data_IF_294465171189
#
_entry.id   IF_294465171189
#
_cell.length_a   1.000
_cell.length_b   1.000
_cell.length_c   1.000
_cell.angle_alpha   90.00
_cell.angle_beta   90.00
_cell.angle_gamma   90.00
#
_symmetry.space_group_name_H-M   'P 1'
#
loop_
_entity.id
_entity.type
_entity.pdbx_description
1 polymer ?
#
# COMPACT_ATOMS: atom_id res chain seq x y z
N UNK A 1 -5.63 52.12 -3.42
CA UNK A 1 -4.31 51.98 -2.95
C UNK A 1 -4.56 51.23 -2.05
N UNK A 2 -5.06 51.28 -0.75
CA UNK A 2 -5.02 49.60 0.12
C UNK A 2 -5.57 48.70 -0.54
N UNK A 3 -6.63 48.70 -1.19
CA UNK A 3 -7.01 47.41 -2.22
C UNK A 3 -6.45 46.96 -3.02
N UNK A 4 -5.33 47.19 -3.73
CA UNK A 4 -4.57 46.73 -4.90
C UNK A 4 -3.48 46.33 -4.29
N UNK A 5 -3.10 46.68 -2.92
CA UNK A 5 -2.05 46.15 -2.05
C UNK A 5 -2.45 44.28 -1.29
N UNK A 6 -3.43 44.97 -0.80
CA UNK A 6 -4.58 43.39 -0.74
C UNK A 6 -4.63 42.52 -1.61
N UNK A 7 -5.05 42.96 -2.58
CA UNK A 7 -5.38 41.79 -3.83
C UNK A 7 -4.28 41.26 -4.16
N UNK A 8 -3.01 42.06 -4.15
CA UNK A 8 -1.79 41.32 -4.71
C UNK A 8 -1.26 41.24 -3.96
N UNK A 9 -1.55 41.21 -2.49
CA UNK A 9 -0.67 40.28 -1.81
C UNK A 9 -1.04 39.03 -1.48
N UNK A 10 -3.00 38.69 -1.53
CA UNK A 10 -3.78 37.35 -1.86
C UNK A 10 -2.85 36.61 -2.85
N UNK A 11 -2.44 37.56 -3.97
CA UNK A 11 -2.08 36.40 -5.44
C UNK A 11 -0.84 36.30 -5.28
N UNK A 12 -0.04 36.68 -4.57
CA UNK A 12 1.40 36.29 -4.42
C UNK A 12 1.35 35.40 -3.46
N UNK A 13 0.41 35.17 -2.58
CA UNK A 13 0.29 34.16 -1.26
C UNK A 13 0.16 32.88 -2.09
N UNK A 14 -0.87 32.87 -3.01
CA UNK A 14 -1.66 31.72 -3.64
C UNK A 14 -1.12 31.10 -4.28
N UNK A 15 -0.36 32.08 -4.97
CA UNK A 15 1.19 31.57 -6.36
C UNK A 15 2.29 30.98 -5.82
N UNK A 16 2.44 30.97 -4.23
CA UNK A 16 4.01 30.52 -3.66
C UNK A 16 3.45 28.93 -2.88
N UNK A 17 2.02 28.96 -2.98
CA UNK A 17 2.07 27.35 -2.28
C UNK A 17 2.68 26.42 -3.74
N UNK A 18 3.40 26.36 -3.65
CA UNK A 18 4.32 24.98 -4.57
C UNK A 18 3.40 23.95 -3.97
N UNK A 19 3.17 22.71 -4.87
CA UNK A 19 3.13 21.36 -4.40
C UNK A 19 4.21 20.71 -3.39
N UNK A 20 2.74 20.87 -2.04
CA UNK A 20 3.30 19.56 -1.52
C UNK A 20 3.60 18.46 -1.67
N UNK A 21 4.97 17.90 -2.09
CA UNK A 21 4.95 16.29 -2.53
C UNK A 21 4.97 15.46 -1.36
N UNK A 22 3.52 15.59 -0.98
CA UNK A 22 3.55 14.25 0.40
C UNK A 22 3.81 13.22 -0.18
N UNK A 23 4.14 13.10 -1.43
CA UNK A 23 4.18 11.43 -1.78
C UNK A 23 5.76 10.97 -2.76
N UNK A 24 6.80 11.28 -2.10
CA UNK A 24 8.27 10.68 -2.54
C UNK A 24 8.65 10.03 -3.72
N UNK A 25 7.29 8.57 -3.49
CA UNK A 25 7.34 7.72 -4.20
C UNK A 25 6.33 7.79 -5.66
N UNK A 26 5.06 8.73 -5.19
CA UNK A 26 4.48 9.12 -6.53
C UNK A 26 2.95 8.20 -6.17
N UNK A 27 1.66 8.63 -6.89
CA UNK A 27 0.41 8.05 -5.85
C UNK A 27 0.26 6.88 -6.76
N UNK A 28 0.86 6.26 -7.86
CA UNK A 28 0.55 5.00 -8.80
C UNK A 28 1.79 3.51 -7.61
N UNK A 29 1.96 3.99 -7.18
CA UNK A 29 2.99 3.01 -6.12
C UNK A 29 2.52 1.98 -5.47
N UNK A 30 2.89 0.72 -5.65
CA UNK A 30 2.65 -0.44 -4.85
C UNK A 30 4.11 -1.22 -4.05
N UNK A 31 4.26 -0.47 -3.27
CA UNK A 31 5.51 -1.31 -2.23
C UNK A 31 5.47 -3.02 -1.57
N UNK A 32 6.26 -3.48 -2.10
CA UNK A 32 6.41 -4.80 -1.44
C UNK A 32 7.20 -4.93 -0.59
N UNK A 33 7.18 -5.46 0.71
CA UNK A 33 8.63 -6.04 1.78
C UNK A 33 7.77 -7.31 1.94
N UNK A 34 9.03 -8.05 1.84
CA UNK A 34 9.22 -9.31 2.05
C UNK A 34 10.08 -9.84 3.54
N UNK A 35 9.76 -9.55 4.29
CA UNK A 35 10.61 -10.15 5.52
C UNK A 35 11.26 -11.73 5.99
N UNK A 36 12.64 -12.06 5.35
CA UNK A 36 12.66 -13.16 5.57
C UNK A 36 13.20 -13.54 7.40
N UNK A 37 12.86 -14.67 7.91
CA UNK A 37 13.64 -15.03 9.02
C UNK A 37 13.80 -15.86 9.32
N UNK A 38 15.10 -16.29 9.06
CA UNK A 38 15.65 -18.19 9.13
C UNK A 38 15.89 -18.52 10.52
N UNK A 39 15.12 -19.60 11.11
CA UNK A 39 15.51 -20.13 12.06
C UNK A 39 15.90 -21.55 11.62
N UNK A 40 16.25 -22.71 12.38
CA UNK A 40 16.57 -23.98 11.99
C UNK A 40 15.03 -25.09 11.75
N UNK A 41 15.35 -25.15 10.22
CA UNK A 41 14.08 -26.24 10.40
C UNK A 41 12.84 -24.69 9.76
N UNK A 42 12.70 -23.43 9.58
CA UNK A 42 12.23 -22.94 9.14
C UNK A 42 12.11 -21.55 8.47
N UNK A 43 11.75 -21.40 7.73
CA UNK A 43 12.02 -19.78 7.04
C UNK A 43 10.16 -19.33 7.07
N UNK A 44 10.56 -18.54 8.25
CA UNK A 44 9.19 -17.12 7.74
C UNK A 44 9.29 -16.05 6.97
N UNK A 45 8.47 -15.87 6.64
CA UNK A 45 7.66 -15.16 5.48
C UNK A 45 7.06 -13.87 6.17
N UNK A 46 7.53 -12.47 6.03
CA UNK A 46 6.57 -11.60 6.35
C UNK A 46 6.39 -10.43 5.50
N UNK A 47 5.22 -11.05 4.97
CA UNK A 47 4.64 -9.88 3.69
C UNK A 47 3.78 -8.93 3.89
N UNK A 48 4.24 -7.48 3.35
CA UNK A 48 3.90 -6.13 3.41
C UNK A 48 3.45 -5.89 1.98
N UNK A 49 2.56 -4.94 2.39
CA UNK A 49 2.06 -4.49 0.48
C UNK A 49 1.75 -3.08 1.07
N UNK A 50 2.25 -1.67 0.71
CA UNK A 50 1.70 -0.49 1.11
C UNK A 50 1.91 -0.01 -0.55
N UNK A 51 -0.03 0.87 -0.84
CA UNK A 51 -0.60 1.13 -1.43
C UNK A 51 -0.81 2.65 -1.51
N UNK A 52 0.11 3.21 -2.66
CA UNK A 52 -0.52 4.71 -2.33
C UNK A 52 -1.91 5.13 -2.86
N UNK A 53 -2.22 6.54 -2.83
CA UNK A 53 -4.00 6.70 -2.95
C UNK A 53 -4.48 6.43 -3.80
N UNK A 54 -3.96 6.35 -5.32
CA UNK A 54 -4.48 5.73 -6.70
C UNK A 54 -5.00 4.07 -6.44
N UNK A 55 -4.03 2.91 -6.25
CA UNK A 55 -3.65 1.94 -5.96
C UNK A 55 -4.74 1.70 -4.89
N UNK A 56 -5.29 2.52 -3.76
CA UNK A 56 -6.29 1.78 -2.57
C UNK A 56 -7.81 2.49 -2.98
N UNK A 57 -7.68 3.19 -3.46
CA UNK A 57 -9.40 3.73 -4.52
C UNK A 57 -9.78 2.80 -5.34
N UNK A 58 -8.35 1.98 -6.17
CA UNK A 58 -8.53 1.30 -7.10
C UNK A 58 -9.34 -0.43 -6.64
N UNK A 59 -8.57 -0.45 -5.04
CA UNK A 59 -8.82 -1.69 -4.25
C UNK A 59 -10.19 -1.64 -3.55
N UNK A 60 -10.73 -0.48 -3.67
CA UNK A 60 -11.91 -0.64 -2.17
C UNK A 60 -13.11 -1.09 -3.11
N UNK A 61 -13.14 -0.99 -4.13
CA UNK A 61 -14.25 -2.09 -4.74
C UNK A 61 -14.19 -2.97 -4.58
N UNK A 62 -13.25 -3.94 -4.49
CA UNK A 62 -12.89 -5.19 -4.12
C UNK A 62 -12.92 -5.61 -2.69
N UNK A 63 -12.35 -4.41 -2.05
CA UNK A 63 -12.49 -4.33 -0.39
C UNK A 63 -13.76 -4.51 0.37
N UNK A 64 -14.53 -3.68 -0.41
CA UNK A 64 -16.19 -3.16 0.27
C UNK A 64 -16.69 -3.62 0.13
N UNK A 65 -17.17 -5.33 0.47
CA UNK A 65 -17.86 -6.46 0.16
C UNK A 65 -19.41 -6.20 0.40
N UNK A 66 -19.77 -5.39 1.44
CA UNK A 66 -21.25 -5.11 2.12
C UNK A 66 -21.44 -3.72 0.92
N UNK A 67 -21.05 -3.52 0.75
CA UNK A 67 -21.03 -2.31 -0.53
C UNK A 67 -21.77 -0.97 0.36
N UNK A 68 -21.53 -0.63 1.99
CA UNK A 68 -21.79 0.39 2.28
C UNK A 68 -21.00 1.94 2.49
N UNK A 69 -19.98 1.95 1.62
CA UNK A 69 -18.73 2.74 1.40
C UNK A 69 -17.76 3.10 2.87
N UNK A 70 -18.02 2.05 3.52
CA UNK A 70 -16.85 1.94 4.67
C UNK A 70 -16.25 1.44 4.30
N UNK A 71 -14.86 0.62 4.74
CA UNK A 71 -14.02 -0.18 4.98
C UNK A 71 -13.96 -0.68 6.62
N UNK A 72 -14.18 -1.67 6.77
CA UNK A 72 -14.35 -2.25 8.01
C UNK A 72 -12.97 -2.98 8.17
N UNK A 73 -12.97 -3.22 9.39
CA UNK A 73 -11.60 -4.27 9.66
C UNK A 73 -11.58 -5.71 9.53
N UNK A 74 -13.18 -5.94 9.32
CA UNK A 74 -13.13 -7.44 8.60
C UNK A 74 -12.79 -7.70 7.63
N UNK A 75 -13.16 -6.54 6.64
CA UNK A 75 -12.91 -6.90 5.33
C UNK A 75 -11.71 -6.55 5.01
N UNK A 76 -10.98 -5.90 5.42
CA UNK A 76 -9.52 -5.02 5.49
C UNK A 76 -8.37 -6.21 5.52
N UNK A 77 -9.05 -6.85 6.98
CA UNK A 77 -8.77 -8.40 7.11
C UNK A 77 -8.78 -9.52 6.27
N UNK A 78 -9.67 -9.59 5.76
CA UNK A 78 -9.79 -10.89 4.71
C UNK A 78 -9.70 -10.00 3.58
N UNK A 79 -9.11 -9.08 3.16
CA UNK A 79 -8.33 -8.76 1.89
C UNK A 79 -7.13 -9.34 1.93
N UNK A 80 -6.63 -8.55 2.87
CA UNK A 80 -5.20 -8.88 3.19
C UNK A 80 -4.78 -10.06 3.59
N UNK A 81 -5.58 -11.04 4.15
CA UNK A 81 -5.75 -12.56 3.59
C UNK A 81 -5.48 -13.07 2.45
N UNK A 82 -6.06 -12.41 1.45
CA UNK A 82 -5.94 -13.26 0.29
C UNK A 82 -5.00 -12.41 -0.25
N UNK A 83 -4.68 -11.37 -0.50
CA UNK A 83 -3.25 -10.54 -0.59
C UNK A 83 -2.06 -11.83 -0.43
N UNK A 84 -2.07 -11.95 0.86
CA UNK A 84 -1.10 -12.86 1.43
C UNK A 84 -1.05 -14.25 0.81
N UNK A 85 -2.11 -14.82 0.54
CA UNK A 85 -2.35 -15.90 -0.62
C UNK A 85 -1.64 -15.72 -1.43
N UNK A 86 -1.91 -14.99 -2.30
CA UNK A 86 -1.72 -14.48 -4.18
C UNK A 86 -0.53 -14.74 -3.93
N UNK A 87 0.16 -13.59 -3.35
CA UNK A 87 2.14 -13.47 -2.36
C UNK A 87 2.49 -15.06 -2.49
N UNK A 88 2.35 -15.91 -1.58
CA UNK A 88 3.08 -17.51 -1.50
C UNK A 88 2.57 -18.09 -2.46
N UNK A 89 0.95 -18.24 -3.22
CA UNK A 89 0.91 -18.93 -4.47
C UNK A 89 2.60 -18.46 -5.32
N UNK A 90 3.05 -17.53 -5.40
CA UNK A 90 3.22 -16.95 -6.53
C UNK A 90 4.83 -16.88 -6.29
N UNK A 91 5.19 -17.34 -4.73
CA UNK A 91 6.63 -17.15 -4.52
C UNK A 91 7.29 -18.42 -4.83
N UNK A 92 8.75 -18.72 -4.86
CA UNK A 92 9.41 -19.94 -5.03
C UNK A 92 10.70 -19.86 -4.18
N UNK A 93 10.25 -21.23 -3.49
CA UNK A 93 11.42 -21.37 -2.28
C UNK A 93 12.55 -22.28 -2.79
N UNK A 94 13.51 -22.35 -2.78
CA UNK A 94 14.82 -22.98 -2.88
C UNK A 94 15.77 -23.57 -1.86
N UNK A 95 15.61 -24.90 -1.57
CA UNK A 95 16.94 -25.37 -0.49
C UNK A 95 17.46 -26.31 -0.91
N UNK A 96 18.53 -26.12 -1.02
CA UNK A 96 19.87 -27.49 -1.37
C UNK A 96 19.23 -27.92 -3.03
N UNK A 97 18.90 -27.12 -4.00
CA UNK A 97 18.38 -26.98 -5.32
C UNK A 97 17.12 -27.79 -5.43
N UNK A 98 16.32 -27.96 -4.21
CA UNK A 98 14.96 -28.52 -3.89
C UNK A 98 14.08 -27.65 -4.36
N UNK A 99 12.79 -27.20 -4.83
CA UNK A 99 11.57 -26.81 -4.50
C UNK A 99 11.10 -27.13 -3.14
N UNK A 100 10.50 -26.23 -2.33
CA UNK A 100 9.59 -26.09 -1.10
C UNK A 100 8.71 -25.15 -0.86
N UNK A 101 7.66 -25.73 -1.03
CA UNK A 101 5.96 -24.72 -1.45
C UNK A 101 6.40 -23.74 -0.08
N UNK A 102 6.19 -22.31 -0.41
CA UNK A 102 5.83 -21.30 0.28
C UNK A 102 3.89 -21.64 0.29
N UNK A 103 4.13 -21.11 1.84
CA UNK A 103 2.10 -21.13 2.23
C UNK A 103 2.11 -20.35 3.30
N UNK A 104 0.89 -19.86 2.85
CA UNK A 104 0.09 -18.84 4.65
C UNK A 104 0.39 -19.50 5.13
N UNK A 105 0.64 -18.39 6.15
CA UNK A 105 1.20 -18.37 7.66
C UNK A 105 -0.20 -18.23 8.67
N UNK A 106 -1.27 -18.12 7.96
CA UNK A 106 -2.41 -17.61 8.50
C UNK A 106 -3.08 -19.14 8.76
#
# INVERSE_FOLDING_TARGET
>A
MAAGVLVGGVALVVLSAGSAEAHPLGNFTVNRYDGLVVTPGTLRIDHVEDLAEIPSAQAKPEIDRDGDDALSGRELGAWAARRCADAAEGARLTVDGREVPVRDGR
#
